data_IF_821652823650
#
_entry.id   IF_821652823650
#
_cell.length_a   1.000
_cell.length_b   1.000
_cell.length_c   1.000
_cell.angle_alpha   90.00
_cell.angle_beta   90.00
_cell.angle_gamma   90.00
#
_symmetry.space_group_name_H-M   'P 1'
#
loop_
_entity.id
_entity.type
_entity.pdbx_description
1 polymer ?
#
# COMPACT_ATOMS: atom_id res chain seq x y z
N UNK A 1 8.67 15.57 -14.74
CA UNK A 1 8.11 15.27 -13.87
C UNK A 1 8.69 14.17 -13.50
N UNK A 2 8.98 12.67 -13.69
CA UNK A 2 10.40 11.78 -13.70
C UNK A 2 11.24 12.27 -12.29
N UNK A 3 11.91 13.01 -13.17
CA UNK A 3 13.19 13.59 -12.87
C UNK A 3 12.42 14.32 -10.91
N UNK A 4 11.59 14.59 -10.89
CA UNK A 4 10.99 15.14 -9.56
C UNK A 4 10.75 14.20 -8.25
N UNK A 5 10.33 13.13 -8.86
CA UNK A 5 9.99 12.04 -8.66
C UNK A 5 11.17 11.29 -7.68
N UNK A 6 11.71 10.89 -9.18
CA UNK A 6 13.12 10.85 -8.67
C UNK A 6 14.03 11.10 -7.59
N UNK A 7 14.03 12.34 -7.51
CA UNK A 7 14.84 13.10 -6.50
C UNK A 7 14.16 13.07 -5.04
N UNK A 8 12.94 13.15 -5.40
CA UNK A 8 11.74 12.79 -3.49
C UNK A 8 12.07 11.40 -3.18
N UNK A 9 11.97 10.13 -4.56
CA UNK A 9 12.31 9.00 -3.95
C UNK A 9 13.69 8.57 -3.67
N UNK A 10 14.85 8.94 -3.84
CA UNK A 10 16.20 9.19 -3.61
C UNK A 10 16.36 10.04 -2.48
N UNK A 11 16.08 10.95 -1.84
CA UNK A 11 16.20 11.90 -0.58
C UNK A 11 15.40 11.18 0.39
N UNK A 12 14.55 10.40 0.00
CA UNK A 12 13.75 9.25 1.16
C UNK A 12 14.22 8.10 1.03
N UNK A 13 14.59 7.48 -0.02
CA UNK A 13 15.73 6.07 0.65
C UNK A 13 17.25 6.58 0.77
N UNK A 14 17.32 7.28 0.55
CA UNK A 14 18.80 7.88 0.86
C UNK A 14 18.61 8.57 2.78
N UNK A 15 17.70 9.00 3.19
CA UNK A 15 17.50 9.12 4.79
C UNK A 15 17.08 7.95 5.44
N UNK A 16 16.65 7.41 4.64
CA UNK A 16 15.86 6.04 5.49
C UNK A 16 16.79 4.50 5.58
N UNK A 17 17.19 5.04 7.08
CA UNK A 17 17.19 3.59 7.72
C UNK A 17 16.32 2.96 7.72
N UNK A 18 16.70 1.76 7.17
CA UNK A 18 15.18 1.07 7.10
C UNK A 18 15.11 -0.08 8.71
N UNK A 19 15.89 0.44 9.15
CA UNK A 19 16.18 -0.43 10.92
C UNK A 19 15.56 0.86 11.52
N UNK A 20 15.18 1.92 11.75
CA UNK A 20 14.99 3.03 12.63
C UNK A 20 13.20 3.06 12.26
N UNK A 21 12.66 1.95 11.17
CA UNK A 21 11.10 2.98 11.34
C UNK A 21 10.57 2.07 10.44
N UNK A 22 10.03 1.23 11.40
CA UNK A 22 9.02 -0.70 11.34
C UNK A 22 7.47 -0.04 10.83
N UNK A 23 6.92 1.31 11.24
CA UNK A 23 5.84 1.81 10.58
C UNK A 23 6.11 1.99 9.29
N UNK A 24 6.97 2.48 8.99
CA UNK A 24 6.91 2.79 6.99
C UNK A 24 7.32 1.69 6.01
N UNK A 25 7.88 0.36 6.52
CA UNK A 25 7.71 -0.48 5.66
C UNK A 25 6.53 -0.97 6.29
N UNK A 26 5.84 -1.31 7.27
CA UNK A 26 4.51 -1.60 7.10
C UNK A 26 3.51 -0.56 6.45
N UNK A 27 3.16 0.96 5.94
CA UNK A 27 2.54 1.57 5.56
C UNK A 27 2.96 0.91 3.86
N UNK A 28 4.47 0.97 2.82
CA UNK A 28 4.70 0.55 1.72
C UNK A 28 3.88 -0.89 1.87
N UNK A 29 3.65 -1.99 2.96
CA UNK A 29 3.10 -3.21 2.78
C UNK A 29 1.77 -2.79 2.58
N UNK A 30 1.48 -2.12 3.00
CA UNK A 30 -0.39 -1.63 3.23
C UNK A 30 -0.93 -1.00 1.39
N UNK A 31 0.14 -0.03 1.15
CA UNK A 31 0.04 0.46 0.02
C UNK A 31 0.17 -0.48 -1.19
N UNK A 32 0.88 -1.57 -0.69
CA UNK A 32 1.16 -2.19 -1.91
C UNK A 32 0.08 -3.56 -1.76
N UNK A 33 -0.76 -4.08 -0.93
CA UNK A 33 -1.45 -4.63 -0.75
C UNK A 33 -3.19 -4.06 -1.32
N UNK A 34 -3.10 -2.69 -1.01
CA UNK A 34 -4.13 -2.12 -1.85
C UNK A 34 -3.83 -1.98 -3.30
N UNK A 35 -2.85 -1.83 -3.82
CA UNK A 35 -2.60 -2.03 -5.37
C UNK A 35 -2.47 -3.26 -6.36
N UNK A 36 -1.94 -4.62 -5.43
CA UNK A 36 -2.62 -5.90 -5.25
C UNK A 36 -4.26 -6.02 -5.55
N UNK A 37 -4.65 -5.20 -4.78
CA UNK A 37 -6.77 -5.70 -4.76
C UNK A 37 -7.06 -5.04 -6.05
N UNK A 38 -6.77 -3.46 -6.06
CA UNK A 38 -7.02 -2.92 -7.17
C UNK A 38 -6.68 -3.40 -8.52
N UNK A 39 -5.42 -4.29 -8.79
CA UNK A 39 -5.04 -4.85 -9.97
C UNK A 39 -6.01 -6.62 -10.38
N UNK A 40 -5.93 -7.02 -9.44
CA UNK A 40 -6.52 -8.70 -9.42
C UNK A 40 -8.41 -8.09 -9.36
N UNK A 41 -8.81 -6.95 -8.68
CA UNK A 41 -10.18 -7.04 -8.99
C UNK A 41 -10.96 -6.51 -10.52
N UNK A 42 -9.64 -5.29 -11.12
CA UNK A 42 -9.59 -5.40 -12.38
C UNK A 42 -9.57 -6.25 -13.64
N UNK A 43 -8.81 -7.55 -13.24
CA UNK A 43 -8.44 -8.92 -13.85
C UNK A 43 -9.73 -9.85 -13.64
N UNK A 44 -10.40 -9.75 -12.33
CA UNK A 44 -11.58 -10.41 -12.54
C UNK A 44 -12.49 -9.78 -12.90
N UNK A 45 -12.91 -8.64 -12.91
CA UNK A 45 -14.22 -7.80 -13.55
C UNK A 45 -13.54 -8.24 -15.02
N UNK A 46 -12.35 -8.18 -15.82
CA UNK A 46 -12.48 -8.29 -17.08
C UNK A 46 -12.76 -10.00 -17.24
N UNK A 47 -12.42 -10.61 -16.70
CA UNK A 47 -12.77 -12.54 -17.04
C UNK A 47 -13.81 -12.23 -17.20
N UNK A 48 -14.87 -12.19 -15.66
CA UNK A 48 -16.05 -12.23 -15.66
C UNK A 48 -17.02 -11.38 -16.69
N UNK A 49 -16.56 -10.28 -17.45
CA UNK A 49 -17.57 -9.42 -18.03
C UNK A 49 -17.06 -9.24 -19.23
N UNK A 50 -15.65 -9.43 -19.69
CA UNK A 50 -15.25 -9.17 -21.06
C UNK A 50 -15.39 -7.77 -21.22
N UNK A 51 -15.71 -6.50 -20.00
CA UNK A 51 -15.60 -5.55 -20.28
C UNK A 51 -14.66 -5.09 -19.10
N UNK A 52 -13.68 -3.65 -19.53
CA UNK A 52 -13.09 -2.88 -18.52
C UNK A 52 -14.10 -2.78 -17.69
N UNK A 53 -14.11 -1.96 -16.58
CA UNK A 53 -14.47 -1.46 -15.92
C UNK A 53 -14.67 0.33 -16.18
N UNK A 54 -16.11 0.98 -15.92
CA UNK A 54 -16.20 2.45 -16.81
C UNK A 54 -15.01 3.15 -15.91
N UNK A 55 -14.69 3.82 -16.63
CA UNK A 55 -13.40 4.95 -15.83
C UNK A 55 -13.27 5.34 -14.30
N UNK A 56 -14.79 6.04 -14.40
CA UNK A 56 -15.69 7.03 -13.40
C UNK A 56 -15.54 5.74 -12.13
N UNK A 57 -15.94 4.84 -12.02
CA UNK A 57 -16.15 3.05 -11.32
C UNK A 57 -14.69 2.83 -10.87
N UNK A 58 -13.92 3.08 -12.19
CA UNK A 58 -11.67 2.56 -11.83
C UNK A 58 -11.15 3.36 -10.63
N UNK A 59 -11.62 4.67 -10.82
CA UNK A 59 -11.00 5.78 -10.03
C UNK A 59 -11.73 5.52 -8.44
N UNK A 60 -13.03 4.81 -8.23
CA UNK A 60 -13.42 4.94 -7.05
C UNK A 60 -13.09 3.42 -6.09
N UNK A 61 -12.92 2.52 -7.62
CA UNK A 61 -12.28 1.43 -6.62
C UNK A 61 -11.04 1.25 -6.12
N UNK A 62 -10.49 2.31 -7.21
CA UNK A 62 -8.70 2.56 -6.36
C UNK A 62 -8.68 3.09 -5.10
N UNK A 63 -9.85 4.06 -4.93
CA UNK A 63 -9.48 5.00 -3.84
C UNK A 63 -10.11 3.96 -2.42
N UNK A 64 -10.97 2.89 -2.91
CA UNK A 64 -11.68 1.81 -1.97
C UNK A 64 -10.40 0.68 -1.60
N UNK A 65 -10.18 0.49 -2.85
CA UNK A 65 -8.75 -0.45 -2.81
C UNK A 65 -7.40 0.16 -1.70
N UNK A 66 -7.10 1.27 -1.94
CA UNK A 66 -6.31 1.97 -1.49
C UNK A 66 -6.38 2.39 0.34
N UNK A 67 -7.99 2.68 0.52
CA UNK A 67 -8.42 2.32 1.96
C UNK A 67 -8.19 1.00 2.36
N UNK A 68 -8.55 0.09 1.99
CA UNK A 68 -8.74 -1.20 2.67
C UNK A 68 -6.93 -1.52 2.88
N UNK A 69 -5.95 -0.92 1.80
CA UNK A 69 -4.84 -1.17 1.74
C UNK A 69 -4.01 -0.70 3.11
N UNK A 70 -4.34 0.50 3.39
CA UNK A 70 -4.16 1.55 4.58
C UNK A 70 -4.98 1.03 5.65
N UNK A 71 -6.19 0.57 5.85
CA UNK A 71 -6.49 -0.20 6.68
C UNK A 71 -5.40 -1.56 7.44
N UNK A 72 -4.91 -2.19 6.53
CA UNK A 72 -4.23 -3.04 6.16
C UNK A 72 -2.76 -2.62 6.91
N UNK A 73 -2.50 -1.57 6.69
CA UNK A 73 -1.27 -0.92 7.46
C UNK A 73 -1.16 -0.63 8.95
N UNK A 74 -2.72 -0.22 9.03
CA UNK A 74 -2.68 0.15 10.60
C UNK A 74 -3.01 -1.09 11.61
N UNK A 75 -3.45 -2.21 11.16
CA UNK A 75 -3.63 -3.71 11.47
C UNK A 75 -1.78 -3.91 11.87
N UNK A 76 -1.77 -4.39 10.82
CA UNK A 76 0.27 -4.47 10.70
C UNK A 76 0.93 -3.81 11.50
N UNK A 77 0.90 -2.57 11.44
CA UNK A 77 1.42 -1.66 12.70
C UNK A 77 1.53 -1.75 13.68
N UNK A 78 -0.52 -2.02 14.75
CA UNK A 78 -0.56 -2.57 15.62
C UNK A 78 -0.28 -4.08 16.29
N UNK A 79 -0.28 -4.72 15.51
CA UNK A 79 0.54 -6.54 15.53
C UNK A 79 1.89 -6.05 15.91
N UNK A 80 2.69 -4.83 15.18
CA UNK A 80 4.12 -5.44 15.04
C UNK A 80 4.50 -4.23 16.64
N UNK A 81 3.14 -3.54 16.79
CA UNK A 81 3.62 -3.26 18.78
C UNK A 81 3.45 -4.03 19.52
N UNK A 82 2.22 -4.52 19.06
CA UNK A 82 2.38 -5.23 20.50
C UNK A 82 2.77 -6.48 20.22
N UNK A 83 4.06 -6.87 19.30
CA UNK A 83 5.03 -8.07 19.46
C UNK A 83 6.41 -7.36 19.93
N UNK A 84 6.73 -5.95 19.69
CA UNK A 84 7.61 -5.41 19.78
C UNK A 84 7.51 -5.31 21.62
N UNK A 85 6.29 -5.10 22.04
CA UNK A 85 6.60 -4.89 23.28
C UNK A 85 6.53 -6.43 24.21
N UNK A 86 6.83 -7.37 23.41
CA UNK A 86 7.14 -9.07 23.63
C UNK A 86 8.68 -9.26 23.91
N UNK A 87 9.19 -8.42 23.17
CA UNK A 87 10.80 -8.85 23.17
C UNK A 87 11.71 -7.63 23.87
N UNK A 88 10.53 -6.86 24.99
CA UNK A 88 11.38 -5.87 26.41
C UNK A 88 10.68 -5.95 27.56
N UNK A 89 10.21 -7.26 27.55
CA UNK A 89 9.51 -7.34 29.43
C UNK A 89 10.73 -8.84 29.46
#
# INVERSE_FOLDING_TARGET
MELIAEVIISIFISNFKSEDHPYLINFFKGITIGLIGYALGNIVGYIENHKVMEYSKQILFFIVTQFIGFVCFIFLSMVDFLNGGKNKS
#
